data_IF_642040534696
#
_entry.id   IF_642040534696
#
_cell.length_a   1.000
_cell.length_b   1.000
_cell.length_c   1.000
_cell.angle_alpha   90.00
_cell.angle_beta   90.00
_cell.angle_gamma   90.00
#
_symmetry.space_group_name_H-M   'P 1'
#
loop_
_entity.id
_entity.type
_entity.pdbx_description
1 polymer ?
#
# COMPACT_ATOMS: atom_id res chain seq x y z
N UNK A 1 16.45 -6.45 2.72
CA UNK A 1 14.98 -6.46 2.24
C UNK A 1 15.18 -7.04 0.43
N UNK A 2 14.73 -8.14 0.37
CA UNK A 2 14.08 -8.55 -1.30
C UNK A 2 13.25 -7.68 -1.33
N UNK A 3 13.16 -7.88 -3.14
CA UNK A 3 11.81 -6.74 -3.49
C UNK A 3 10.69 -6.80 -3.29
N UNK A 4 10.34 -8.49 -2.81
CA UNK A 4 9.03 -8.52 -2.32
C UNK A 4 8.51 -8.17 -1.19
N UNK A 5 9.60 -8.30 -0.20
CA UNK A 5 9.63 -7.96 1.55
C UNK A 5 9.19 -6.11 1.53
N UNK A 6 10.35 -5.53 0.08
CA UNK A 6 9.82 -4.05 0.37
C UNK A 6 8.74 -3.73 -0.50
N UNK A 7 8.22 -4.30 -1.17
CA UNK A 7 6.70 -4.02 -2.05
C UNK A 7 5.75 -4.38 -0.83
N UNK A 8 5.72 -5.53 -0.11
CA UNK A 8 5.01 -6.01 0.75
C UNK A 8 4.65 -5.02 2.06
N UNK A 9 5.91 -4.36 2.66
CA UNK A 9 5.79 -3.32 3.40
C UNK A 9 5.36 -1.74 3.10
N UNK A 10 5.99 -1.74 1.67
CA UNK A 10 5.04 -0.18 1.04
C UNK A 10 4.06 -0.50 0.83
N UNK A 11 3.17 -1.44 0.45
CA UNK A 11 1.98 -1.58 0.51
C UNK A 11 1.31 -1.61 1.77
N UNK A 12 1.44 -1.96 2.87
CA UNK A 12 1.38 -2.11 4.30
C UNK A 12 0.60 -1.25 4.52
N UNK A 13 2.42 -0.36 4.29
CA UNK A 13 2.14 1.16 4.94
C UNK A 13 1.39 2.34 4.09
N UNK A 14 0.85 2.00 2.95
CA UNK A 14 0.27 2.93 2.59
C UNK A 14 -1.46 2.64 2.44
N UNK A 15 -1.32 0.96 2.86
CA UNK A 15 -3.22 0.27 2.79
C UNK A 15 -3.60 1.30 4.36
N UNK A 16 -2.83 1.57 5.44
CA UNK A 16 -2.98 2.37 6.40
C UNK A 16 -3.01 3.20 6.34
N UNK A 17 -1.80 4.21 5.53
CA UNK A 17 -2.50 5.42 5.13
C UNK A 17 -4.15 5.74 4.73
N UNK A 18 -3.84 4.49 3.42
CA UNK A 18 -5.60 4.42 2.53
C UNK A 18 -6.66 4.47 3.59
N UNK A 19 -6.29 3.89 4.63
CA UNK A 19 -7.48 2.98 5.59
C UNK A 19 -7.95 4.66 6.46
N UNK A 20 -6.67 5.02 7.11
CA UNK A 20 -7.22 6.57 7.88
C UNK A 20 -7.86 7.39 6.88
N UNK A 21 -7.65 7.57 6.11
CA UNK A 21 -8.07 8.64 5.22
C UNK A 21 -9.52 8.21 4.40
N UNK A 22 -10.02 7.41 4.61
CA UNK A 22 -11.01 6.33 4.28
C UNK A 22 -11.98 6.25 5.12
N UNK A 23 -11.77 6.32 6.74
CA UNK A 23 -12.30 6.70 7.80
C UNK A 23 -12.52 8.49 8.33
N UNK A 24 -11.60 8.93 8.20
CA UNK A 24 -11.69 10.49 8.20
C UNK A 24 -12.61 10.38 6.78
N UNK A 25 -12.76 10.17 5.34
CA UNK A 25 -13.80 10.62 4.48
C UNK A 25 -15.20 10.01 5.24
N UNK A 26 -15.53 8.68 5.65
CA UNK A 26 -16.57 8.37 6.01
C UNK A 26 -17.14 9.10 7.34
N UNK A 27 -16.18 9.72 8.54
CA UNK A 27 -16.74 10.33 9.37
C UNK A 27 -17.31 12.23 9.29
N UNK A 28 -16.44 12.83 8.12
CA UNK A 28 -17.11 13.61 7.45
C UNK A 28 -18.29 13.55 6.79
N UNK A 29 -18.97 12.53 6.68
CA UNK A 29 -20.22 12.63 5.50
C UNK A 29 -19.79 12.39 3.75
N UNK A 30 -18.31 12.30 3.68
CA UNK A 30 -18.50 12.17 2.21
C UNK A 30 -18.35 10.54 1.57
N UNK A 31 -18.02 9.72 2.34
CA UNK A 31 -18.35 8.52 1.25
C UNK A 31 -18.90 7.58 2.66
N UNK A 32 -19.95 6.88 1.95
CA UNK A 32 -20.73 6.19 2.51
C UNK A 32 -20.29 4.54 2.83
N UNK A 33 -18.91 4.47 1.99
CA UNK A 33 -18.49 3.30 2.20
C UNK A 33 -17.11 3.16 2.36
N UNK A 34 -16.68 3.29 3.37
CA UNK A 34 -14.88 3.26 3.59
C UNK A 34 -14.16 2.10 3.60
N UNK A 35 -13.21 2.29 3.29
CA UNK A 35 -12.32 0.71 2.68
C UNK A 35 -12.39 -0.37 2.96
N UNK A 36 -12.40 -0.78 4.48
CA UNK A 36 -12.51 -1.42 5.28
C UNK A 36 -13.96 -2.30 5.26
N UNK A 37 -15.08 -1.20 5.41
CA UNK A 37 -16.87 -2.04 5.01
C UNK A 37 -16.54 -2.26 3.43
N UNK A 38 -16.23 -2.02 2.64
CA UNK A 38 -16.21 -2.03 1.36
C UNK A 38 -15.38 -3.75 1.15
N UNK A 39 -14.16 -4.20 1.67
CA UNK A 39 -13.48 -4.91 2.06
C UNK A 39 -14.46 -6.24 3.04
N UNK A 40 -15.14 -5.91 3.50
CA UNK A 40 -16.17 -6.45 4.72
C UNK A 40 -17.27 -7.21 4.11
N UNK A 41 -17.72 -6.59 3.01
CA UNK A 41 -18.56 -6.93 1.87
C UNK A 41 -18.16 -8.19 1.20
N UNK A 42 -16.82 -7.90 0.64
CA UNK A 42 -16.19 -8.63 -0.08
C UNK A 42 -15.98 -10.15 0.54
N UNK A 43 -15.47 -9.74 1.79
CA UNK A 43 -15.01 -10.95 2.24
C UNK A 43 -16.35 -12.01 3.20
N UNK A 44 -17.46 -11.13 3.90
CA UNK A 44 -18.43 -11.81 4.36
C UNK A 44 -19.65 -12.12 3.45
N UNK A 45 -19.51 -11.56 2.06
CA UNK A 45 -20.39 -11.84 1.38
C UNK A 45 -22.05 -11.15 1.67
N UNK A 46 -21.85 -10.43 2.33
CA UNK A 46 -22.98 -9.28 2.82
C UNK A 46 -23.00 -8.18 3.48
N UNK A 47 -24.12 -7.21 2.70
CA UNK A 47 -23.95 -5.68 3.46
C UNK A 47 -24.17 -5.26 4.95
N UNK A 48 -23.62 -3.86 5.51
CA UNK A 48 -23.83 -3.74 7.28
C UNK A 48 -25.46 -4.55 7.41
N UNK A 49 -24.93 -3.87 9.00
CA UNK A 49 -24.24 -3.14 9.41
C UNK A 49 -23.10 -4.99 9.84
N UNK A 50 -21.86 -4.04 10.39
CA UNK A 50 -20.45 -5.26 10.90
C UNK A 50 -20.52 -4.73 12.15
N UNK A 51 -20.36 -6.12 12.99
CA UNK A 51 -19.51 -6.41 13.85
C UNK A 51 -18.13 -5.75 14.71
N UNK A 52 -17.40 -4.98 15.23
CA UNK A 52 -16.29 -4.52 15.41
C UNK A 52 -15.43 -5.53 15.12
N UNK A 53 -15.42 -7.02 15.70
CA UNK A 53 -14.16 -7.99 15.47
C UNK A 53 -14.26 -8.22 13.87
N UNK A 54 -15.42 -7.95 12.97
CA UNK A 54 -15.62 -8.44 11.34
C UNK A 54 -14.73 -6.96 10.89
N UNK A 55 -15.11 -5.58 11.25
CA UNK A 55 -14.74 -4.68 11.04
C UNK A 55 -12.87 -4.74 10.72
N UNK A 56 -12.38 -5.20 12.44
CA UNK A 56 -10.94 -5.52 12.04
C UNK A 56 -10.49 -6.12 11.28
N UNK A 57 -11.58 -6.91 11.45
CA UNK A 57 -10.93 -8.59 10.27
C UNK A 57 -10.98 -8.38 9.25
N UNK A 58 -11.83 -7.45 8.60
CA UNK A 58 -11.51 -7.08 7.31
C UNK A 58 -11.03 -6.22 6.76
N UNK A 59 -10.00 -5.08 7.46
CA UNK A 59 -8.92 -4.14 7.49
C UNK A 59 -7.81 -5.10 7.60
N UNK A 60 -7.95 -6.14 8.35
CA UNK A 60 -6.71 -7.01 8.12
C UNK A 60 -6.22 -7.61 6.72
N UNK A 61 -7.59 -7.70 6.10
CA UNK A 61 -7.45 -8.93 4.89
C UNK A 61 -7.70 -7.47 3.86
N UNK A 62 -7.82 -6.54 3.93
CA UNK A 62 -7.60 -5.26 3.11
C UNK A 62 -5.93 -4.40 3.34
N UNK A 63 -5.19 -4.27 4.13
CA UNK A 63 -4.07 -4.29 4.80
C UNK A 63 -3.00 -5.66 3.81
N UNK A 64 -3.84 -6.84 3.66
CA UNK A 64 -2.97 -7.93 2.72
C UNK A 64 -3.23 -7.56 1.55
N UNK A 65 -4.31 -6.65 1.30
CA UNK A 65 -4.84 -6.74 -0.64
C UNK A 65 -3.75 -5.80 -0.81
N UNK A 66 -3.32 -4.56 0.22
CA UNK A 66 -2.80 -3.27 -0.28
C UNK A 66 -1.14 -3.61 -0.19
N UNK A 67 -0.98 -4.61 0.42
CA UNK A 67 0.65 -5.60 0.70
C UNK A 67 0.94 -6.08 -0.51
N UNK A 68 -0.15 -7.13 -1.44
CA UNK A 68 0.07 -7.53 -2.44
C UNK A 68 0.06 -6.84 -3.56
N UNK A 69 -0.89 -5.52 -3.75
CA UNK A 69 -0.20 -4.60 -4.36
C UNK A 69 0.55 -3.81 -4.50
N UNK A 70 1.65 -3.75 -3.44
CA UNK A 70 2.62 -3.40 -3.38
C UNK A 70 3.73 -4.11 -3.69
N UNK A 71 3.83 -5.30 -3.63
CA UNK A 71 4.24 -6.53 -4.40
C UNK A 71 4.63 -6.15 -5.84
N UNK A 72 3.06 -6.22 -6.34
CA UNK A 72 3.31 -6.41 -7.86
C UNK A 72 3.52 -5.15 -8.63
N UNK A 73 3.30 -3.63 -7.52
CA UNK A 73 4.18 -2.42 -8.12
C UNK A 73 5.60 -3.10 -8.16
N UNK A 74 6.02 -3.02 -6.59
CA UNK A 74 7.77 -3.27 -6.94
C UNK A 74 8.38 -4.50 -7.74
N UNK A 75 7.65 -5.16 -8.20
CA UNK A 75 8.03 -6.07 -9.30
C UNK A 75 7.76 -5.65 -10.83
N UNK A 76 7.10 -4.35 -11.18
CA UNK A 76 6.57 -3.70 -12.17
C UNK A 76 7.92 -2.35 -12.30
N UNK A 77 8.13 -1.95 -11.41
CA UNK A 77 9.47 -0.65 -11.27
C UNK A 77 10.82 -1.24 -11.76
N UNK A 78 11.39 -2.10 -11.65
CA UNK A 78 12.63 -2.33 -12.66
C UNK A 78 12.34 -2.46 -14.25
N UNK A 79 10.91 -3.10 -14.51
CA UNK A 79 10.80 -3.21 -16.23
C UNK A 79 10.43 -2.22 -16.73
N UNK A 80 10.21 -0.92 -15.94
CA UNK A 80 9.84 0.45 -16.22
C UNK A 80 10.46 1.16 -16.03
N UNK A 81 10.93 2.39 -16.79
CA UNK A 81 12.37 2.50 -16.60
C UNK A 81 11.73 4.18 -14.75
N UNK A 82 12.71 4.24 -14.18
CA UNK A 82 12.34 5.17 -13.19
C UNK A 82 11.93 6.43 -13.27
N UNK A 83 12.01 6.81 -14.27
CA UNK A 83 11.77 8.43 -14.73
C UNK A 83 10.05 8.26 -14.15
N UNK A 84 9.54 9.30 -13.76
CA UNK A 84 8.52 9.97 -13.13
C UNK A 84 7.75 8.81 -12.08
N UNK A 85 8.47 8.19 -11.19
CA UNK A 85 7.75 6.91 -10.37
C UNK A 85 7.00 7.37 -9.37
N UNK A 86 6.47 8.68 -9.57
CA UNK A 86 4.90 8.79 -8.73
C UNK A 86 3.92 9.00 -9.18
N UNK A 87 4.64 9.51 -10.55
CA UNK A 87 2.96 9.31 -11.60
C UNK A 87 2.80 7.94 -12.05
N UNK A 88 3.90 7.50 -11.80
CA UNK A 88 3.67 5.42 -12.34
C UNK A 88 2.65 4.87 -11.01
N UNK A 89 3.21 5.37 -9.81
CA UNK A 89 2.53 4.92 -8.58
C UNK A 89 0.93 5.35 -8.56
N UNK A 90 1.11 6.47 -8.71
CA UNK A 90 -0.50 7.41 -8.99
C UNK A 90 -1.44 6.07 -10.19
N UNK A 91 -1.20 6.38 -11.17
CA UNK A 91 -1.56 5.48 -12.55
C UNK A 91 -1.92 4.38 -12.46
N UNK A 92 -0.90 3.43 -11.71
CA UNK A 92 -1.35 2.25 -11.35
C UNK A 92 -2.40 1.79 -10.39
N UNK A 93 -2.30 2.23 -9.23
CA UNK A 93 -3.34 2.67 -8.18
C UNK A 93 -4.92 2.58 -8.70
N UNK A 94 -4.82 4.11 -9.63
CA UNK A 94 -6.27 4.48 -10.04
C UNK A 94 -6.39 3.48 -11.30
N UNK A 95 -5.39 3.04 -12.10
CA UNK A 95 -6.27 1.75 -12.65
C UNK A 95 -6.36 0.68 -11.98
N UNK A 96 -5.94 -0.18 -11.01
CA UNK A 96 -6.36 -1.33 -10.34
C UNK A 96 -7.95 -0.82 -9.62
N UNK A 97 -8.04 0.77 -9.05
CA UNK A 97 -9.16 0.72 -8.98
C UNK A 97 -10.19 0.71 -9.14
N UNK A 98 -9.93 1.41 -10.42
CA UNK A 98 -11.08 1.45 -11.68
C UNK A 98 -11.20 -0.31 -12.03
N UNK A 99 -10.37 -1.25 -12.11
CA UNK A 99 -10.45 -2.83 -12.73
C UNK A 99 -11.12 -2.91 -11.58
N UNK A 100 -10.92 -3.06 -10.27
CA UNK A 100 -11.60 -3.55 -9.15
C UNK A 100 -13.25 -3.13 -9.05
N UNK A 101 -13.30 -2.04 -9.17
CA UNK A 101 -15.16 -1.38 -9.71
C UNK A 101 -15.55 -2.10 -10.58
N UNK A 102 -15.11 -2.46 -11.80
CA UNK A 102 -15.04 -2.82 -12.58
C UNK A 102 -15.56 -4.03 -12.62
N UNK A 103 -14.90 -5.08 -11.80
CA UNK A 103 -15.10 -6.26 -11.55
C UNK A 103 -16.70 -6.68 -10.23
N UNK A 104 -16.20 -5.67 -9.30
CA UNK A 104 -17.33 -5.40 -8.76
C UNK A 104 -19.07 -5.54 -9.11
N UNK A 105 -18.81 -4.61 -10.22
CA UNK A 105 -19.75 -3.82 -10.84
C UNK A 105 -20.42 -5.59 -11.71
N UNK A 106 -19.50 -5.65 -12.38
CA UNK A 106 -19.60 -6.89 -13.33
C UNK A 106 -20.26 -8.16 -12.76
N UNK A 107 -19.85 -8.19 -11.74
CA UNK A 107 -20.45 -9.44 -11.02
C UNK A 107 -21.64 -8.95 -9.96
N UNK A 108 -22.08 -7.62 -9.80
CA UNK A 108 -23.41 -6.88 -9.20
C UNK A 108 -22.84 -7.42 -7.70
N UNK A 109 -21.57 -7.48 -6.90
CA UNK A 109 -21.40 -7.42 -5.66
C UNK A 109 -22.20 -6.30 -4.82
N UNK A 110 -23.10 -6.94 -3.96
CA UNK A 110 -24.51 -6.58 -3.21
C UNK A 110 -23.69 -5.47 -2.20
N UNK A 111 -24.37 -4.08 -2.00
CA UNK A 111 -23.32 -3.05 -1.05
C UNK A 111 -22.42 -2.66 -2.33
N UNK A 112 -22.17 -2.67 -3.23
CA UNK A 112 -20.86 -2.42 -4.48
C UNK A 112 -21.76 -1.40 -5.54
N UNK A 113 -23.16 -1.66 -5.52
CA UNK A 113 -23.64 -0.92 -6.73
C UNK A 113 -24.33 0.12 -5.73
N UNK A 114 -24.74 0.75 -7.27
CA UNK A 114 -25.15 2.95 -6.86
C UNK A 114 -24.87 3.63 -6.36
N UNK A 115 -23.46 3.18 -6.27
CA UNK A 115 -22.91 4.09 -5.40
C UNK A 115 -22.87 5.71 -5.94
N UNK A 116 -22.73 6.52 -4.51
CA UNK A 116 -22.82 8.18 -4.63
C UNK A 116 -21.78 8.63 -5.56
N UNK A 117 -21.78 9.91 -6.21
CA UNK A 117 -20.69 10.67 -6.91
C UNK A 117 -19.99 10.77 -5.99
N UNK A 118 -20.04 11.16 -4.62
CA UNK A 118 -19.04 11.49 -3.22
C UNK A 118 -18.26 10.60 -2.88
N UNK A 119 -19.03 8.89 -2.97
CA UNK A 119 -18.48 8.21 -2.33
C UNK A 119 -17.27 7.06 -3.64
N UNK A 120 -18.08 7.37 -5.08
CA UNK A 120 -16.79 7.38 -6.20
C UNK A 120 -15.54 8.07 -6.33
N UNK A 121 -16.03 9.15 -6.07
CA UNK A 121 -14.71 10.52 -5.91
C UNK A 121 -13.82 10.34 -4.40
N UNK A 122 -14.57 10.02 -3.61
CA UNK A 122 -13.74 10.09 -2.55
C UNK A 122 -12.69 8.83 -2.32
N UNK A 123 -13.31 7.46 -2.93
CA UNK A 123 -12.27 6.32 -3.05
C UNK A 123 -11.37 6.64 -4.36
N UNK A 124 -11.84 7.12 -5.32
CA UNK A 124 -11.16 7.28 -6.55
C UNK A 124 -9.66 8.39 -5.58
N UNK A 125 -9.56 9.42 -4.47
CA UNK A 125 -8.82 10.30 -3.93
C UNK A 125 -7.91 9.40 -2.98
N UNK A 126 -8.89 8.14 -2.62
CA UNK A 126 -8.11 7.37 -1.84
C UNK A 126 -7.05 6.49 -1.77
N UNK A 127 -7.40 6.13 -3.82
CA UNK A 127 -6.43 4.91 -4.43
C UNK A 127 -5.49 6.52 -5.10
N UNK A 128 -5.83 7.39 -4.99
CA UNK A 128 -4.11 8.64 -5.66
C UNK A 128 -3.54 8.62 -4.51
N UNK A 129 -3.97 8.90 -3.39
CA UNK A 129 -2.81 8.75 -2.10
C UNK A 129 -2.44 7.52 -1.77
N UNK A 130 -3.29 6.30 -1.85
CA UNK A 130 -2.62 5.28 -1.93
C UNK A 130 -1.08 4.87 -2.76
N UNK A 131 -1.52 5.19 -4.44
CA UNK A 131 -0.22 4.99 -5.02
C UNK A 131 0.77 6.20 -4.60
N UNK A 132 0.23 7.13 -4.31
CA UNK A 132 1.68 8.19 -4.30
C UNK A 132 2.17 7.61 -3.11
N UNK A 133 1.63 7.48 -1.73
CA UNK A 133 2.38 6.87 -0.82
C UNK A 133 2.86 5.38 -1.00
N UNK A 134 2.29 4.12 -1.96
CA UNK A 134 3.44 3.66 -2.11
C UNK A 134 4.93 3.69 -2.96
N UNK A 135 4.85 4.55 -3.61
CA UNK A 135 5.62 5.06 -4.48
C UNK A 135 6.58 5.62 -3.45
N UNK A 136 6.47 6.15 -2.19
CA UNK A 136 7.05 7.08 -1.54
C UNK A 136 7.74 6.10 -0.56
N UNK A 137 7.08 5.14 -0.06
CA UNK A 137 7.57 4.65 0.71
C UNK A 137 8.88 3.13 0.11
N UNK A 138 8.07 2.78 -0.90
CA UNK A 138 9.24 1.88 -1.70
C UNK A 138 10.16 2.32 -1.85
N UNK A 139 10.57 4.22 -2.71
CA UNK A 139 11.72 4.56 -2.60
C UNK A 139 12.35 4.92 -1.48
N UNK A 140 11.29 5.00 0.24
CA UNK A 140 12.44 5.15 1.20
C UNK A 140 13.06 4.27 1.43
N UNK A 141 12.71 3.00 1.27
CA UNK A 141 12.97 1.77 2.02
C UNK A 141 14.19 1.16 1.06
N UNK A 142 13.79 1.59 -0.10
CA UNK A 142 15.25 1.46 -1.12
C UNK A 142 16.34 2.46 -1.32
N UNK A 143 16.49 3.67 -0.84
CA UNK A 143 17.45 4.55 -0.35
C UNK A 143 18.16 4.26 0.70
N UNK A 144 17.09 3.40 1.79
CA UNK A 144 17.55 2.93 3.57
C UNK A 144 19.07 2.00 3.24
N UNK A 145 18.55 1.10 2.39
CA UNK A 145 19.46 0.09 1.83
C UNK A 145 21.13 0.73 1.15
N UNK A 146 20.51 1.25 0.20
CA UNK A 146 22.16 2.00 -0.60
C UNK A 146 22.92 2.60 0.65
N UNK A 147 22.56 3.62 1.35
CA UNK A 147 22.83 4.42 2.61
C UNK A 147 24.02 3.32 3.94
N UNK A 148 23.22 2.29 4.46
CA UNK A 148 23.57 1.05 4.67
C UNK A 148 25.05 0.31 4.03
N UNK A 149 24.67 0.21 3.50
CA UNK A 149 25.96 -0.66 2.17
C UNK A 149 26.80 0.47 2.42
N UNK A 150 26.53 1.76 2.48
CA UNK A 150 27.78 2.38 1.91
C UNK A 150 28.36 2.67 2.90
N UNK A 151 27.75 3.13 4.22
CA UNK A 151 28.34 2.81 5.86
C UNK A 151 29.20 1.99 6.03
N UNK A 152 28.64 0.62 5.72
CA UNK A 152 29.95 -0.47 5.79
C UNK A 152 30.54 -0.57 5.05
N UNK A 153 30.82 -0.63 3.88
CA UNK A 153 31.92 -0.20 2.84
C UNK A 153 32.93 1.10 3.32
N UNK A 154 32.70 1.48 3.95
CA UNK A 154 33.41 3.11 4.12
C UNK A 154 33.91 2.68 5.78
N UNK A 155 33.80 1.51 6.99
CA UNK A 155 34.18 1.10 7.99
C UNK A 155 35.81 0.56 7.35
N UNK A 156 36.92 1.11 7.99
CA UNK A 156 38.05 0.93 7.71
C UNK A 156 37.96 -0.44 8.41
N UNK A 157 38.58 -1.50 7.41
CA UNK A 157 39.27 -3.10 8.25
C UNK A 157 40.08 -2.43 9.02
N UNK A 158 40.26 -2.33 10.05
CA UNK A 158 41.19 -2.34 11.13
C UNK A 158 42.01 -3.63 11.58
N UNK A 159 43.14 -3.26 10.78
CA UNK A 159 44.18 -4.22 10.63
C UNK A 159 44.22 -4.77 12.40
N UNK A 160 44.50 -5.79 12.95
CA UNK A 160 45.33 -6.45 13.74
C UNK A 160 46.47 -5.86 14.57
N UNK A 161 46.82 -4.91 15.08
CA UNK A 161 47.76 -4.39 15.56
C UNK A 161 48.66 -5.76 15.65
N UNK A 162 49.74 -6.47 14.97
CA UNK A 162 50.77 -7.07 15.30
C UNK A 162 52.07 -6.04 15.59
N UNK A 163 52.05 -5.62 17.17
CA UNK A 163 53.27 -5.54 17.43
C UNK A 163 52.88 -5.08 19.18
N UNK A 164 53.35 -6.25 20.06
CA UNK A 164 53.52 -6.28 21.59
C UNK A 164 54.39 -7.43 21.48
N UNK A 165 54.61 -7.99 20.92
CA UNK A 165 55.75 -9.34 21.09
C UNK A 165 56.97 -8.97 21.11
N UNK A 166 57.54 -8.10 22.45
CA UNK A 166 59.32 -7.83 22.21
C UNK A 166 59.17 -7.97 23.66
N UNK A 167 59.66 -9.12 23.98
CA UNK A 167 61.06 -9.02 25.64
C UNK A 167 61.10 -8.37 26.18
#
# INVERSE_FOLDING_TARGET
MDLFTRGLTSGVLSGIILNIFSFISESLGITTLPMATWTAIIIFGRTPPFSFSETIFAMLGNLMFTGLLGVVFAFLVPVITKEKLYLKGWFFSTVVWFIIYAVTTLFKVEGTMSLELNTVVSNAVSASVFGVFLTYFLNLLSISEESVFYKMKMAPAMKPNQDDNKE
#
